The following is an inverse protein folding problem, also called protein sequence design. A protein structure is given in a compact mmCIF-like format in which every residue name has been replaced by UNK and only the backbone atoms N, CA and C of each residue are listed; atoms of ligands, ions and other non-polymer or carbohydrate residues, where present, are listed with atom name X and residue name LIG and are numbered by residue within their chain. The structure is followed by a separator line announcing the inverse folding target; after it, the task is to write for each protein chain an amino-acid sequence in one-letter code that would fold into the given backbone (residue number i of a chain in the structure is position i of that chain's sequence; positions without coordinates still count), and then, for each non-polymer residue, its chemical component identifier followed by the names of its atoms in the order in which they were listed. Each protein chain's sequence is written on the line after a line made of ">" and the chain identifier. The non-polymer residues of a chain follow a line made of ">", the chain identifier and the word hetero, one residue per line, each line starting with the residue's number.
data_IF_241905752613
#
_entry.id   IF_241905752613
#
_cell.length_a   1.000
_cell.length_b   1.000
_cell.length_c   1.000
_cell.angle_alpha   90.00
_cell.angle_beta   90.00
_cell.angle_gamma   90.00
#
_symmetry.space_group_name_H-M   'P 1'
#
loop_
_entity.id
_entity.type
_entity.pdbx_description
1 polymer ?
#
# COMPACT_ATOMS: atom_id res chain seq x y z
N UNK A 1 -1.93 -70.92 19.67
CA UNK A 1 -0.53 -71.41 20.10
C UNK A 1 0.63 -70.26 19.59
N UNK A 2 1.67 -70.15 20.58
CA UNK A 2 2.57 -69.05 20.60
C UNK A 2 3.63 -69.81 20.16
N UNK A 3 4.52 -69.40 19.09
CA UNK A 3 5.74 -69.70 18.91
C UNK A 3 6.97 -68.38 19.77
N UNK A 4 7.70 -69.49 20.60
CA UNK A 4 8.94 -68.10 21.20
C UNK A 4 10.28 -68.62 20.44
N UNK A 5 10.74 -67.44 20.35
CA UNK A 5 11.99 -66.68 19.79
C UNK A 5 13.00 -66.21 21.07
N UNK A 6 13.50 -67.03 21.38
CA UNK A 6 14.86 -67.09 22.73
C UNK A 6 15.78 -66.23 21.45
N UNK A 7 16.12 -64.96 22.48
CA UNK A 7 17.17 -64.08 22.06
C UNK A 7 18.42 -64.17 22.68
N UNK A 8 19.38 -64.31 22.31
CA UNK A 8 20.99 -64.40 22.65
C UNK A 8 21.16 -63.23 23.32
N UNK A 9 21.67 -63.71 24.61
CA UNK A 9 22.26 -62.65 25.18
C UNK A 9 23.79 -62.43 25.13
N UNK A 10 24.76 -62.09 24.69
CA UNK A 10 25.93 -62.14 24.05
C UNK A 10 26.77 -60.94 23.22
N UNK A 11 26.15 -59.97 22.66
CA UNK A 11 26.84 -59.23 21.49
C UNK A 11 26.93 -57.73 22.03
N UNK A 12 26.49 -57.45 23.43
CA UNK A 12 26.16 -55.96 23.52
C UNK A 12 26.83 -55.38 24.69
N UNK A 13 28.46 -56.36 24.70
CA UNK A 13 29.06 -55.94 25.95
C UNK A 13 30.65 -55.14 25.65
N UNK A 14 30.55 -55.46 23.90
CA UNK A 14 31.88 -54.62 23.07
C UNK A 14 31.82 -53.61 22.48
N UNK A 15 30.77 -53.11 22.05
CA UNK A 15 30.00 -51.96 21.56
C UNK A 15 29.95 -50.71 22.72
N UNK A 16 30.41 -50.72 23.97
CA UNK A 16 29.88 -49.90 24.35
C UNK A 16 31.42 -49.19 25.00
N UNK A 17 32.42 -49.90 24.81
CA UNK A 17 34.00 -49.26 25.20
C UNK A 17 34.64 -48.63 24.10
N UNK A 18 33.96 -49.16 22.96
CA UNK A 18 34.43 -48.36 21.67
C UNK A 18 34.04 -46.98 21.24
N UNK A 19 32.78 -46.69 21.73
CA UNK A 19 32.01 -45.25 21.88
C UNK A 19 32.44 -44.50 22.81
N UNK A 20 33.04 -45.04 23.61
CA UNK A 20 33.46 -43.83 25.16
C UNK A 20 34.57 -42.99 24.57
N UNK A 21 35.51 -44.04 23.98
CA UNK A 21 36.92 -43.42 23.32
C UNK A 21 36.68 -42.40 22.63
N UNK A 22 35.77 -42.86 21.36
CA UNK A 22 35.93 -41.30 20.27
C UNK A 22 34.78 -40.39 20.54
N UNK A 23 34.21 -39.76 21.70
CA UNK A 23 33.19 -38.95 22.18
C UNK A 23 34.61 -38.07 22.86
N UNK A 24 35.71 -38.94 23.32
CA UNK A 24 36.82 -38.22 24.19
C UNK A 24 37.72 -37.55 23.32
N UNK A 25 37.87 -37.87 21.72
CA UNK A 25 38.75 -37.04 21.30
C UNK A 25 38.05 -35.61 20.52
N UNK A 26 36.56 -36.31 20.25
CA UNK A 26 35.42 -34.79 19.75
C UNK A 26 35.47 -33.63 20.47
N UNK A 27 36.13 -33.38 21.80
CA UNK A 27 36.02 -32.82 23.00
C UNK A 27 37.35 -31.73 23.20
N UNK A 28 38.18 -32.39 22.70
CA UNK A 28 39.60 -31.89 22.82
C UNK A 28 40.18 -30.84 21.48
N UNK A 29 39.20 -31.11 20.40
CA UNK A 29 39.28 -30.12 19.09
C UNK A 29 38.59 -28.86 19.01
N UNK A 30 37.76 -28.54 20.47
CA UNK A 30 36.60 -27.40 20.90
C UNK A 30 37.25 -26.19 21.50
N UNK A 31 38.29 -26.94 22.00
CA UNK A 31 39.24 -25.02 22.46
C UNK A 31 39.97 -24.23 22.28
N UNK A 32 40.41 -24.66 20.75
CA UNK A 32 41.45 -23.91 20.07
C UNK A 32 41.46 -22.92 19.51
N UNK A 33 39.75 -22.25 19.30
CA UNK A 33 38.85 -21.23 18.45
C UNK A 33 38.77 -20.40 19.08
N UNK A 34 39.38 -19.46 20.03
CA UNK A 34 39.05 -18.38 20.45
C UNK A 34 40.27 -17.63 20.96
N UNK A 35 40.99 -17.44 20.11
CA UNK A 35 41.79 -16.03 20.15
C UNK A 35 41.87 -15.45 18.85
N UNK A 36 40.40 -14.74 18.71
CA UNK A 36 40.09 -13.40 17.53
C UNK A 36 40.96 -12.33 18.06
N UNK A 37 41.67 -12.41 17.32
CA UNK A 37 42.97 -10.64 16.99
C UNK A 37 41.72 -10.05 17.33
N UNK A 38 42.39 -8.41 18.05
CA UNK A 38 41.86 -7.34 18.32
C UNK A 38 42.49 -6.46 16.77
N UNK A 39 41.63 -7.36 15.75
CA UNK A 39 41.83 -6.36 14.29
C UNK A 39 40.63 -5.38 14.45
N UNK A 40 41.25 -3.89 14.06
CA UNK A 40 40.62 -2.76 13.76
C UNK A 40 39.46 -3.27 12.47
N UNK A 41 38.35 -3.17 13.37
CA UNK A 41 36.91 -2.77 12.34
C UNK A 41 37.21 -2.36 11.38
N UNK A 42 37.36 -2.74 10.11
CA UNK A 42 37.07 -1.85 8.38
C UNK A 42 35.79 -1.75 9.03
N UNK A 43 35.01 -1.04 8.37
CA UNK A 43 33.57 -0.82 8.08
C UNK A 43 33.36 -1.36 6.85
N UNK A 44 33.29 -2.98 7.12
CA UNK A 44 32.75 -3.63 6.02
C UNK A 44 31.21 -3.40 6.04
N UNK A 45 30.36 -2.73 5.22
CA UNK A 45 29.41 -2.23 4.98
C UNK A 45 28.29 -3.26 5.01
N UNK A 46 27.67 -3.00 6.16
CA UNK A 46 26.35 -4.01 6.39
C UNK A 46 25.57 -3.19 5.63
N UNK A 47 24.81 -4.30 4.89
CA UNK A 47 23.71 -3.90 3.82
C UNK A 47 22.59 -3.62 4.62
N UNK A 48 21.94 -1.70 4.69
CA UNK A 48 20.84 -1.56 5.29
C UNK A 48 19.89 -2.65 4.73
N UNK A 49 19.03 -2.80 5.33
CA UNK A 49 17.57 -3.41 5.13
C UNK A 49 16.55 -2.65 5.99
N UNK A 50 15.52 -2.01 4.83
CA UNK A 50 14.40 -1.57 5.00
C UNK A 50 13.08 -1.91 5.00
N UNK A 51 12.00 -2.32 5.08
CA UNK A 51 10.92 -2.32 4.92
C UNK A 51 9.85 -1.48 4.82
N UNK A 52 9.63 -1.31 3.51
CA UNK A 52 8.00 -0.59 2.95
C UNK A 52 7.30 -1.13 3.07
N UNK A 53 5.86 -0.29 4.21
CA UNK A 53 4.91 -0.93 4.28
C UNK A 53 3.47 0.29 3.73
N UNK A 54 2.98 -0.21 2.19
CA UNK A 54 2.36 0.59 1.29
C UNK A 54 0.93 -0.10 1.21
N UNK A 55 0.39 0.67 0.22
CA UNK A 55 -1.14 0.08 0.01
C UNK A 55 -0.89 -0.14 -1.86
N UNK A 56 -1.94 -1.34 -2.05
CA UNK A 56 -1.80 -1.82 -3.14
C UNK A 56 -1.39 -0.58 -4.58
N UNK A 57 -1.82 0.20 -4.92
CA UNK A 57 -1.83 0.85 -5.76
C UNK A 57 -0.38 1.18 -6.50
N UNK A 58 0.76 1.02 -5.40
CA UNK A 58 2.13 1.70 -5.22
C UNK A 58 3.06 0.55 -5.66
N UNK A 59 2.66 -0.61 -5.80
CA UNK A 59 3.47 -1.89 -5.92
C UNK A 59 4.52 -1.74 -7.21
N UNK A 60 3.82 -1.54 -8.45
CA UNK A 60 4.89 -0.61 -9.36
C UNK A 60 6.05 0.16 -9.10
N UNK A 61 5.05 1.04 -8.83
CA UNK A 61 6.04 2.72 -8.24
C UNK A 61 7.61 1.80 -7.70
N UNK A 62 7.04 1.25 -6.49
CA UNK A 62 7.95 1.14 -5.51
C UNK A 62 8.89 -0.16 -6.15
N UNK A 63 8.68 -0.74 -6.98
CA UNK A 63 9.75 -1.98 -7.62
C UNK A 63 10.41 -0.94 -8.38
N UNK A 64 10.23 0.02 -9.51
CA UNK A 64 11.05 0.64 -10.25
C UNK A 64 12.21 1.53 -9.04
N UNK A 65 10.92 2.66 -8.23
CA UNK A 65 11.62 3.46 -7.57
C UNK A 65 12.94 2.46 -6.30
N UNK A 66 12.68 1.57 -5.78
CA UNK A 66 13.73 0.76 -5.11
C UNK A 66 14.43 0.47 -6.23
N UNK A 67 15.09 0.47 -7.04
CA UNK A 67 16.16 0.16 -8.24
C UNK A 67 17.05 1.65 -8.04
N UNK A 68 16.41 2.40 -8.33
CA UNK A 68 16.89 4.00 -8.33
C UNK A 68 17.42 4.45 -7.10
N UNK A 69 17.01 4.19 -6.35
CA UNK A 69 17.56 4.74 -4.56
C UNK A 69 18.41 3.72 -4.30
N UNK A 70 18.42 2.54 -4.44
CA UNK A 70 19.43 1.83 -4.00
C UNK A 70 20.89 2.26 -4.85
N UNK A 71 20.76 2.61 -6.26
CA UNK A 71 21.88 3.03 -6.95
C UNK A 71 22.13 4.45 -6.28
N UNK A 72 21.21 5.03 -6.30
CA UNK A 72 21.41 6.30 -5.53
C UNK A 72 22.28 6.27 -4.17
N UNK A 73 21.84 5.92 -3.56
CA UNK A 73 22.56 5.60 -1.88
C UNK A 73 23.74 5.36 -1.63
N UNK A 74 23.60 3.72 -2.71
CA UNK A 74 25.19 3.73 -2.83
C UNK A 74 26.57 4.70 -3.65
N UNK A 75 25.67 5.35 -4.61
CA UNK A 75 26.64 6.05 -5.44
C UNK A 75 26.92 7.10 -4.20
N UNK A 76 25.95 7.71 -3.30
CA UNK A 76 26.25 9.23 -2.27
C UNK A 76 26.85 8.54 -1.06
N UNK A 77 26.78 7.43 -0.60
CA UNK A 77 27.18 6.88 0.73
C UNK A 77 28.30 5.71 0.71
N UNK A 78 28.30 4.90 -0.01
CA UNK A 78 29.08 3.68 -0.54
C UNK A 78 28.82 2.34 0.52
N UNK A 79 27.42 2.79 0.91
CA UNK A 79 26.53 1.88 1.48
C UNK A 79 25.50 1.03 0.69
N UNK A 80 25.40 -0.56 0.55
CA UNK A 80 24.03 -0.94 -0.11
C UNK A 80 23.22 -1.04 0.73
N UNK A 81 22.17 -0.66 -0.01
CA UNK A 81 20.55 -0.36 0.88
C UNK A 81 19.44 -1.52 -0.28
N UNK A 82 18.66 -2.49 0.59
CA UNK A 82 17.59 -3.63 0.10
C UNK A 82 16.19 -3.07 0.70
N UNK A 83 15.44 -2.64 -0.09
CA UNK A 83 14.12 -2.29 0.26
C UNK A 83 13.01 -3.60 -0.09
N UNK A 84 12.93 -4.10 1.11
CA UNK A 84 11.73 -4.96 1.11
C UNK A 84 10.05 -4.38 1.16
N UNK A 85 9.64 -5.16 0.49
CA UNK A 85 7.84 -4.17 0.18
C UNK A 85 6.51 -5.44 1.40
N UNK A 86 6.25 -4.63 1.38
CA UNK A 86 4.70 -5.17 2.26
C UNK A 86 3.66 -4.56 1.17
N UNK A 87 2.64 -4.93 0.58
CA UNK A 87 1.40 -4.28 -0.06
C UNK A 87 0.14 -5.15 0.32
N UNK A 88 -0.91 -3.90 0.70
CA UNK A 88 -2.30 -4.42 0.90
C UNK A 88 -2.88 -3.37 0.76
N UNK A 89 -4.53 -3.35 1.45
CA UNK A 89 -4.91 -2.54 1.60
C UNK A 89 -4.37 -1.47 3.09
N UNK A 90 -4.58 -0.08 2.84
CA UNK A 90 -3.73 0.58 3.83
C UNK A 90 -4.46 1.03 5.21
N UNK A 91 -5.70 0.86 5.40
CA UNK A 91 -5.87 0.73 6.80
C UNK A 91 -5.50 -1.06 7.20
N UNK A 92 -5.40 -1.94 6.75
CA UNK A 92 -5.03 -3.08 6.85
C UNK A 92 -3.74 -3.02 7.16
N UNK A 93 -2.75 -2.53 6.30
CA UNK A 93 -1.02 -1.79 6.23
C UNK A 93 -1.12 -1.26 7.93
N UNK A 94 -1.61 -0.27 7.87
CA UNK A 94 -1.36 0.54 9.55
C UNK A 94 -1.89 -0.30 10.33
N UNK A 95 -2.58 -1.56 10.50
CA UNK A 95 -3.09 -2.41 11.53
C UNK A 95 -2.12 -3.07 11.76
N UNK A 96 -1.16 -3.48 10.62
CA UNK A 96 -0.29 -4.56 10.57
C UNK A 96 1.11 -3.79 11.23
N UNK A 97 1.79 -2.30 11.54
CA UNK A 97 2.26 -1.99 12.06
C UNK A 97 1.93 -1.59 13.58
N UNK A 98 1.01 -1.20 13.58
CA UNK A 98 0.29 -1.43 15.41
C UNK A 98 0.62 -2.66 15.58
N UNK A 99 0.43 -3.73 14.72
CA UNK A 99 0.20 -4.93 15.64
C UNK A 99 1.47 -5.57 16.11
N UNK A 100 2.76 -4.89 15.49
CA UNK A 100 4.39 -5.48 15.74
C UNK A 100 4.72 -5.75 14.28
N UNK A 101 4.53 -5.27 12.77
CA UNK A 101 5.38 -5.68 11.57
C UNK A 101 6.47 -4.43 11.86
N UNK A 102 7.43 -4.99 12.39
CA UNK A 102 8.89 -3.95 11.80
C UNK A 102 9.19 -2.87 10.70
N UNK A 103 8.14 -2.18 10.39
CA UNK A 103 8.48 -0.88 9.23
C UNK A 103 9.43 -0.20 9.46
N UNK A 104 9.97 0.22 8.36
CA UNK A 104 11.11 1.13 8.43
C UNK A 104 10.02 2.72 8.07
N UNK A 105 9.26 2.45 6.99
CA UNK A 105 8.88 3.46 6.14
C UNK A 105 7.41 2.95 6.16
N UNK A 106 6.53 3.83 5.84
CA UNK A 106 4.73 3.40 5.64
C UNK A 106 4.62 4.25 4.39
N UNK A 107 3.96 4.14 3.61
CA UNK A 107 3.57 4.34 2.40
C UNK A 107 2.01 4.49 1.93
N UNK A 108 1.63 5.53 2.59
CA UNK A 108 -0.18 4.59 2.96
C UNK A 108 -1.11 5.80 2.17
N UNK A 109 -2.23 5.24 1.64
CA UNK A 109 -3.61 5.69 1.53
C UNK A 109 -3.72 7.23 1.83
N UNK A 110 -3.96 7.30 3.19
CA UNK A 110 -4.41 8.17 3.87
C UNK A 110 -3.93 8.73 5.35
N UNK A 111 -3.52 9.99 5.30
CA UNK A 111 -3.27 10.42 6.18
C UNK A 111 -3.83 9.87 7.64
N UNK A 112 -4.78 9.68 8.02
CA UNK A 112 -5.42 8.80 8.99
C UNK A 112 -4.65 7.71 9.22
N UNK A 113 -4.60 6.89 8.15
CA UNK A 113 -4.17 5.64 8.23
C UNK A 113 -2.30 5.69 9.09
N UNK A 114 -1.82 7.10 8.82
CA UNK A 114 -0.25 6.89 9.28
C UNK A 114 -0.57 7.73 10.93
N UNK A 115 -1.49 8.41 11.29
CA UNK A 115 -2.23 9.44 12.37
C UNK A 115 -2.56 7.91 13.71
N UNK A 116 -2.75 7.34 12.30
CA UNK A 116 -3.34 5.88 13.67
C UNK A 116 -2.34 5.17 14.49
N UNK A 117 -1.04 5.25 13.53
CA UNK A 117 -0.36 4.15 14.15
C UNK A 117 0.90 5.17 14.74
N UNK A 118 0.33 6.73 14.71
CA UNK A 118 1.23 7.71 16.01
C UNK A 118 0.54 7.71 16.96
N UNK A 119 -1.21 7.54 17.18
CA UNK A 119 -1.77 7.94 18.02
C UNK A 119 -1.92 6.41 18.61
N UNK A 120 -2.16 5.47 18.29
CA UNK A 120 -2.39 4.12 18.77
C UNK A 120 -1.44 3.07 19.16
N UNK A 121 0.20 3.38 18.45
CA UNK A 121 1.22 2.48 18.72
C UNK A 121 2.15 3.70 19.37
N UNK A 122 2.37 4.85 18.85
CA UNK A 122 3.48 5.59 19.03
C UNK A 122 4.88 5.53 18.79
N UNK A 123 4.63 4.78 17.48
CA UNK A 123 5.54 4.56 16.55
C UNK A 123 6.40 5.49 15.51
N UNK A 124 5.32 6.74 15.25
CA UNK A 124 5.24 8.01 14.62
C UNK A 124 5.31 8.95 15.12
N UNK A 125 6.38 10.28 15.55
CA UNK A 125 6.01 11.21 16.10
C UNK A 125 4.82 11.66 15.16
N UNK A 126 3.78 12.80 16.29
CA UNK A 126 2.29 13.70 15.66
C UNK A 126 2.93 14.79 14.47
N UNK A 127 4.23 15.27 14.53
CA UNK A 127 4.27 15.98 13.78
C UNK A 127 4.93 15.43 11.93
N UNK A 128 4.88 14.53 11.66
CA UNK A 128 5.09 13.46 10.75
C UNK A 128 4.83 13.88 9.43
N UNK A 129 3.82 14.93 9.24
CA UNK A 129 3.02 15.66 7.84
C UNK A 129 4.01 16.84 7.70
N UNK A 130 4.50 17.55 8.62
CA UNK A 130 5.49 18.96 7.90
C UNK A 130 7.07 18.47 7.91
N UNK A 131 7.01 16.86 8.03
CA UNK A 131 8.68 16.63 8.10
C UNK A 131 9.21 16.52 6.27
N UNK A 132 7.99 16.79 5.42
CA UNK A 132 8.70 16.90 4.09
C UNK A 132 7.45 17.14 2.96
N UNK A 133 7.58 18.26 1.94
CA UNK A 133 7.28 19.32 1.01
C UNK A 133 5.40 18.64 0.85
N UNK A 134 4.53 19.28 0.53
CA UNK A 134 3.33 19.08 0.55
C UNK A 134 2.56 18.13 1.56
N UNK A 135 2.75 18.18 2.60
CA UNK A 135 2.20 17.18 3.85
C UNK A 135 2.86 16.66 3.85
N UNK A 136 3.92 15.75 3.42
CA UNK A 136 4.58 14.67 3.14
C UNK A 136 3.83 13.54 2.65
N UNK A 137 3.02 14.37 1.40
CA UNK A 137 2.67 13.50 -0.14
C UNK A 137 3.67 13.70 -1.10
N UNK A 138 4.05 12.84 -1.72
CA UNK A 138 5.26 13.33 -3.11
C UNK A 138 4.46 13.19 -4.39
N UNK A 139 3.59 12.73 -4.48
CA UNK A 139 2.42 12.24 -5.75
C UNK A 139 1.14 12.43 -5.06
N UNK A 140 0.24 13.02 -6.13
CA UNK A 140 -1.01 12.87 -6.44
C UNK A 140 -1.81 11.87 -7.19
N UNK A 141 -2.86 11.46 -7.34
CA UNK A 141 -3.66 10.90 -8.02
C UNK A 141 -5.12 11.67 -7.84
N UNK A 142 -6.60 10.68 -8.69
CA UNK A 142 -7.51 11.13 -8.86
C UNK A 142 -8.37 9.79 -9.02
N UNK A 143 -9.81 10.19 -8.50
CA UNK A 143 -10.73 8.86 -8.87
C UNK A 143 -10.99 8.98 -10.50
N UNK A 144 -11.27 7.63 -10.83
CA UNK A 144 -11.95 7.50 -12.47
C UNK A 144 -12.57 6.52 -12.66
N UNK A 145 -13.17 6.32 -13.82
CA UNK A 145 -13.74 4.81 -13.89
C UNK A 145 -12.94 4.32 -15.13
N UNK A 146 -13.24 2.95 -15.05
CA UNK A 146 -12.63 2.19 -16.15
C UNK A 146 -14.22 1.09 -16.54
N UNK A 147 -13.91 0.85 -17.63
CA UNK A 147 -15.08 0.02 -18.70
C UNK A 147 -14.65 -0.46 -19.61
N UNK A 148 -15.54 -1.49 -19.88
CA UNK A 148 -14.90 -2.32 -20.73
C UNK A 148 -14.90 -1.61 -22.19
N UNK A 149 -14.42 -2.46 -23.00
CA UNK A 149 -13.61 -1.76 -24.21
C UNK A 149 -15.73 -0.84 -25.30
N UNK A 150 -15.71 -0.25 -25.91
CA UNK A 150 -16.82 0.54 -26.63
C UNK A 150 -18.07 0.86 -25.45
N UNK A 151 -17.75 0.83 -23.65
CA UNK A 151 -18.56 1.68 -22.84
C UNK A 151 -19.98 0.98 -23.16
N UNK A 152 -20.26 -0.63 -23.19
CA UNK A 152 -21.42 -0.71 -23.21
C UNK A 152 -22.53 -0.54 -22.65
N UNK A 153 -22.75 0.06 -21.41
CA UNK A 153 -23.49 0.92 -20.53
C UNK A 153 -23.57 2.19 -20.53
N UNK A 154 -22.78 2.78 -21.28
CA UNK A 154 -22.92 4.12 -21.83
C UNK A 154 -22.26 4.71 -19.90
N UNK A 155 -21.45 4.27 -19.68
CA UNK A 155 -21.40 4.87 -18.22
C UNK A 155 -20.82 6.35 -18.63
N UNK A 156 -20.79 7.28 -18.70
CA UNK A 156 -20.15 8.98 -18.37
C UNK A 156 -20.25 9.60 -17.28
N UNK A 157 -20.50 9.14 -16.17
CA UNK A 157 -21.06 10.10 -14.84
C UNK A 157 -21.07 9.15 -13.98
N UNK A 158 -20.86 9.53 -12.61
CA UNK A 158 -21.35 9.10 -11.51
C UNK A 158 -22.68 8.84 -11.10
N UNK A 159 -23.59 9.29 -12.38
CA UNK A 159 -25.26 9.21 -12.13
C UNK A 159 -25.30 8.29 -12.94
N UNK A 160 -24.59 7.41 -14.01
CA UNK A 160 -24.68 6.44 -14.77
C UNK A 160 -24.45 5.02 -13.51
N UNK A 161 -24.16 5.26 -12.53
CA UNK A 161 -22.86 4.19 -11.50
C UNK A 161 -24.31 3.74 -10.85
N UNK A 162 -25.32 4.54 -10.74
CA UNK A 162 -26.96 3.90 -9.83
C UNK A 162 -28.28 3.57 -10.87
N UNK A 163 -27.73 3.25 -12.12
CA UNK A 163 -28.53 2.81 -13.06
C UNK A 163 -28.90 1.19 -12.65
N UNK A 164 -30.24 1.14 -12.68
CA UNK A 164 -30.65 -0.82 -12.18
C UNK A 164 -29.47 -1.83 -12.88
N UNK A 165 -29.00 -1.26 -14.35
CA UNK A 165 -28.63 -2.61 -15.29
C UNK A 165 -27.20 -2.38 -14.98
N UNK A 166 -26.66 -1.58 -13.61
CA UNK A 166 -25.31 -1.75 -13.83
C UNK A 166 -24.42 -2.25 -12.47
N UNK A 167 -23.53 -3.04 -12.91
CA UNK A 167 -22.72 -3.66 -11.70
C UNK A 167 -21.42 -2.96 -11.73
N UNK A 168 -21.27 -2.66 -10.39
CA UNK A 168 -20.21 -2.07 -10.20
C UNK A 168 -19.17 -2.26 -9.17
N UNK A 169 -17.73 -2.28 -9.51
CA UNK A 169 -16.50 -2.81 -8.59
C UNK A 169 -16.26 -1.78 -7.88
N UNK A 170 -15.82 -2.37 -6.64
CA UNK A 170 -14.80 -1.12 -6.13
C UNK A 170 -14.48 -1.88 -4.80
N UNK A 171 -13.29 -1.52 -3.99
CA UNK A 171 -13.10 -1.96 -3.03
C UNK A 171 -13.76 -1.72 -1.60
N UNK A 172 -13.91 -2.42 -0.33
CA UNK A 172 -14.00 -2.25 0.55
C UNK A 172 -13.33 -0.66 1.27
N UNK A 173 -13.89 0.07 1.57
CA UNK A 173 -13.96 1.06 2.61
C UNK A 173 -13.38 0.86 3.97
N UNK A 174 -14.22 -0.21 4.65
CA UNK A 174 -13.31 -0.52 5.87
C UNK A 174 -11.93 -1.04 6.19
N UNK A 175 -11.59 -1.55 4.69
CA UNK A 175 -10.18 -2.14 4.67
C UNK A 175 -9.19 -1.55 3.64
N UNK A 176 -9.75 -0.65 2.75
CA UNK A 176 -8.91 -0.39 1.76
C UNK A 176 -8.77 1.08 2.01
N UNK A 177 -8.15 1.87 2.02
CA UNK A 177 -8.10 3.34 1.78
C UNK A 177 -8.52 4.26 0.66
N UNK A 178 -7.89 3.10 -0.61
CA UNK A 178 -8.43 3.31 -1.89
C UNK A 178 -9.64 3.62 -2.01
N UNK A 179 -10.37 2.49 -1.28
CA UNK A 179 -12.02 2.32 -1.38
C UNK A 179 -12.44 3.34 -1.05
N UNK A 180 -11.79 4.51 0.49
CA UNK A 180 -12.60 5.54 0.74
C UNK A 180 -12.44 7.02 0.29
N UNK A 181 -11.09 6.55 -0.99
CA UNK A 181 -11.33 7.69 -1.70
C UNK A 181 -12.28 7.72 -2.90
N UNK A 182 -12.43 6.64 -3.29
CA UNK A 182 -13.93 6.30 -4.33
C UNK A 182 -15.03 6.82 -3.75
N UNK A 183 -15.52 6.30 -2.25
CA UNK A 183 -16.42 6.81 -1.78
C UNK A 183 -16.37 8.49 -1.49
N UNK A 184 -15.78 8.85 -1.00
CA UNK A 184 -15.56 10.23 -0.90
C UNK A 184 -15.76 11.05 -2.18
N UNK A 185 -15.32 10.63 -3.05
CA UNK A 185 -15.35 11.31 -4.74
C UNK A 185 -16.60 10.94 -5.24
N UNK A 186 -17.52 9.77 -5.11
CA UNK A 186 -18.90 9.75 -5.02
C UNK A 186 -19.86 10.80 -4.01
N UNK A 187 -19.57 10.79 -2.82
CA UNK A 187 -19.94 11.90 -2.14
C UNK A 187 -20.23 13.23 -2.58
N UNK A 188 -18.85 13.51 -2.68
CA UNK A 188 -19.01 15.02 -3.64
C UNK A 188 -19.56 15.31 -4.70
N UNK A 189 -19.27 14.81 -5.55
CA UNK A 189 -20.16 14.62 -6.95
C UNK A 189 -21.82 14.16 -6.39
N UNK A 190 -22.43 13.50 -5.33
CA UNK A 190 -23.78 13.76 -4.94
C UNK A 190 -23.81 15.04 -4.45
N UNK A 191 -23.17 15.56 -3.63
CA UNK A 191 -23.28 16.71 -2.43
C UNK A 191 -23.23 18.04 -3.49
N UNK A 192 -22.66 18.22 -4.47
CA UNK A 192 -22.40 19.17 -5.16
C UNK A 192 -24.18 18.76 -6.22
N UNK A 193 -24.09 17.70 -6.69
CA UNK A 193 -25.67 17.95 -7.55
C UNK A 193 -27.23 17.92 -6.74
N UNK A 194 -26.74 17.70 -5.49
CA UNK A 194 -28.00 17.51 -4.84
C UNK A 194 -28.37 18.83 -3.62
N UNK A 195 -27.07 19.72 -4.03
CA UNK A 195 -26.82 21.01 -3.18
C UNK A 195 -27.12 20.97 -1.73
N UNK A 196 -26.19 19.74 -0.86
CA UNK A 196 -26.00 19.93 0.19
C UNK A 196 -27.40 19.24 0.79
N UNK A 197 -28.14 18.68 -0.11
CA UNK A 197 -29.43 17.54 0.44
C UNK A 197 -28.48 16.34 1.11
N UNK A 198 -28.64 16.12 2.31
CA UNK A 198 -28.18 15.06 3.06
C UNK A 198 -29.12 13.49 2.98
N UNK A 199 -30.52 13.83 2.67
CA UNK A 199 -30.91 12.80 2.10
C UNK A 199 -31.17 12.26 1.12
N UNK A 200 -30.56 13.21 0.04
CA UNK A 200 -30.50 12.60 -1.40
C UNK A 200 -29.13 12.25 -1.45
N UNK A 201 -28.14 12.70 -1.12
CA UNK A 201 -27.07 12.72 -1.10
C UNK A 201 -26.59 11.10 -0.90
N UNK A 202 -27.31 10.60 0.68
CA UNK A 202 -27.48 9.16 1.39
C UNK A 202 -28.01 8.35 0.49
N UNK A 203 -29.35 8.64 -0.48
CA UNK A 203 -30.40 7.51 -0.96
C UNK A 203 -29.32 7.69 -2.02
N UNK A 204 -28.42 8.60 -3.06
CA UNK A 204 -27.26 8.22 -4.27
C UNK A 204 -26.53 7.04 -3.54
N UNK A 205 -25.81 7.65 -2.39
CA UNK A 205 -24.75 6.49 -1.97
C UNK A 205 -25.35 5.22 -1.46
N UNK A 206 -26.30 4.92 -1.64
CA UNK A 206 -27.44 3.64 -1.20
C UNK A 206 -27.63 3.21 -2.31
N UNK A 207 -27.88 3.66 -3.23
CA UNK A 207 -28.48 3.28 -4.94
C UNK A 207 -26.91 2.37 -5.16
N UNK A 208 -25.44 3.57 -5.38
CA UNK A 208 -24.46 3.09 -5.89
C UNK A 208 -24.21 1.95 -4.84
N UNK A 209 -24.12 1.79 -3.70
CA UNK A 209 -23.27 0.49 -3.23
C UNK A 209 -24.55 -0.61 -3.35
N UNK A 210 -26.03 -0.57 -3.76
CA UNK A 210 -26.66 -1.63 -3.96
C UNK A 210 -26.33 -2.17 -5.01
N UNK A 211 -25.48 -1.46 -5.92
CA UNK A 211 -25.18 -1.64 -7.25
C UNK A 211 -23.82 -2.57 -7.33
N UNK A 212 -23.19 -2.58 -6.48
CA UNK A 212 -21.65 -3.12 -5.44
C UNK A 212 -21.72 -4.71 -5.87
N UNK A 213 -21.04 -5.43 -6.89
CA UNK A 213 -21.63 -6.69 -6.66
C UNK A 213 -20.35 -7.19 -6.19
N UNK A 214 -19.06 -7.06 -5.68
CA UNK A 214 -17.80 -7.20 -4.67
C UNK A 214 -17.35 -6.14 -4.13
N UNK A 215 -17.26 -6.48 -3.28
CA UNK A 215 -16.09 -5.46 -2.02
C UNK A 215 -15.04 -6.25 -1.77
N UNK A 216 -14.07 -6.00 -2.98
CA UNK A 216 -12.96 -6.81 -2.14
C UNK A 216 -11.99 -6.12 -1.15
N UNK A 217 -11.15 -6.67 -0.43
CA UNK A 217 -10.28 -6.16 0.50
C UNK A 217 -9.08 -5.13 0.40
N UNK A 218 -9.41 -4.45 -0.90
CA UNK A 218 -7.96 -4.21 -1.78
C UNK A 218 -8.09 -3.56 -2.79
N UNK A 219 -7.68 -2.38 -3.24
CA UNK A 219 -7.70 -1.88 -4.82
C UNK A 219 -6.97 -2.73 -5.55
N UNK A 220 -6.03 -3.65 -5.44
CA UNK A 220 -5.37 -4.69 -6.62
C UNK A 220 -6.88 -6.05 -7.02
N UNK A 221 -7.36 -6.57 -5.50
CA UNK A 221 -8.24 -7.27 -5.06
C UNK A 221 -9.69 -6.84 -6.46
N UNK A 222 -9.95 -5.82 -6.42
CA UNK A 222 -11.18 -5.08 -7.31
C UNK A 222 -10.60 -4.90 -8.89
N UNK A 223 -9.68 -4.66 -9.13
CA UNK A 223 -8.66 -4.99 -10.05
C UNK A 223 -9.10 -5.91 -10.69
N UNK A 224 -8.32 -7.23 -10.18
CA UNK A 224 -8.31 -8.56 -10.59
C UNK A 224 -10.07 -8.88 -10.63
N UNK A 225 -10.83 -8.39 -9.36
CA UNK A 225 -12.04 -8.68 -9.74
C UNK A 225 -12.64 -8.18 -11.18
N UNK A 226 -12.67 -7.25 -11.77
CA UNK A 226 -12.94 -6.29 -13.08
C UNK A 226 -12.34 -6.96 -13.88
N UNK A 227 -10.70 -6.85 -14.07
CA UNK A 227 -10.39 -7.55 -15.58
C UNK A 227 -9.77 -8.89 -15.67
N UNK A 228 -10.17 -10.06 -14.89
CA UNK A 228 -9.47 -11.22 -14.79
C UNK A 228 -11.10 -12.31 -14.68
N UNK A 229 -11.56 -11.75 -13.70
CA UNK A 229 -12.54 -12.75 -13.25
C UNK A 229 -13.69 -11.72 -14.04
N UNK A 230 -13.68 -10.75 -14.77
CA UNK A 230 -14.92 -10.19 -15.47
C UNK A 230 -16.03 -9.71 -15.20
N UNK A 231 -16.12 -9.23 -13.62
CA UNK A 231 -16.88 -9.03 -13.01
C UNK A 231 -17.62 -7.51 -13.19
N UNK A 232 -18.60 -7.04 -12.95
CA UNK A 232 -19.21 -5.69 -13.37
C UNK A 232 -18.93 -5.28 -14.70
N UNK A 233 -19.52 -4.24 -14.92
CA UNK A 233 -19.66 -3.59 -15.84
C UNK A 233 -18.56 -2.05 -15.59
N UNK A 234 -18.68 -1.84 -14.41
CA UNK A 234 -17.74 -0.51 -14.21
C UNK A 234 -16.80 -0.90 -12.93
N UNK A 235 -15.28 -0.71 -13.11
CA UNK A 235 -14.69 -0.40 -11.69
C UNK A 235 -14.37 0.97 -11.16
N UNK A 236 -14.97 1.35 -10.53
CA UNK A 236 -14.41 2.72 -9.95
C UNK A 236 -12.56 2.61 -9.26
N UNK A 237 -11.86 3.36 -10.01
CA UNK A 237 -10.20 2.92 -9.81
C UNK A 237 -9.73 4.40 -9.52
N UNK A 238 -8.56 4.27 -8.72
CA UNK A 238 -7.18 5.07 -8.91
C UNK A 238 -6.95 5.15 -10.52
N UNK A 239 -6.67 6.67 -10.79
CA UNK A 239 -5.78 6.70 -12.04
C UNK A 239 -4.95 6.08 -12.08
N UNK A 240 -3.76 6.04 -11.59
CA UNK A 240 -2.55 5.18 -11.73
C UNK A 240 -2.90 3.73 -11.80
N UNK A 241 -4.21 2.81 -11.23
CA UNK A 241 -4.41 1.65 -11.71
C UNK A 241 -5.17 1.20 -13.00
N UNK A 242 -6.08 2.41 -13.42
CA UNK A 242 -6.79 2.53 -14.50
C UNK A 242 -5.64 2.65 -15.94
N UNK A 243 -4.40 3.55 -15.48
CA UNK A 243 -3.82 3.02 -16.67
C UNK A 243 -2.26 2.00 -16.45
N UNK A 244 -2.68 1.59 -15.61
CA UNK A 244 -1.53 0.35 -15.25
C UNK A 244 -2.66 -0.82 -16.02
N UNK A 245 -3.67 -0.71 -15.85
CA UNK A 245 -4.70 -1.90 -16.50
C UNK A 245 -4.48 -1.68 -17.99
N UNK A 246 -4.52 -0.54 -18.42
CA UNK A 246 -4.52 -0.54 -19.94
C UNK A 246 -3.18 -1.07 -20.22
N UNK A 247 -2.24 -0.65 -19.70
CA UNK A 247 -1.07 -1.06 -19.94
C UNK A 247 -0.75 -2.59 -19.85
N UNK A 248 -1.24 -3.51 -19.11
CA UNK A 248 -1.37 -4.82 -19.11
C UNK A 248 -1.69 -5.49 -19.95
N UNK A 249 -3.40 -5.23 -19.79
CA UNK A 249 -4.34 -5.72 -20.58
C UNK A 249 -4.69 -5.41 -22.23
N UNK A 250 -4.37 -4.13 -22.32
CA UNK A 250 -4.69 -3.77 -23.49
C UNK A 250 -5.79 -3.08 -23.71
N UNK A 251 -5.55 -1.66 -24.46
CA UNK A 251 -6.45 -0.68 -24.38
C UNK A 251 -7.63 -0.99 -25.54
N UNK A 252 -7.40 -2.27 -26.24
CA UNK A 252 -8.67 -2.99 -27.01
C UNK A 252 -9.77 -3.30 -25.72
N UNK A 253 -9.27 -3.88 -24.73
CA UNK A 253 -10.12 -4.21 -23.65
C UNK A 253 -11.18 -3.55 -23.15
N UNK A 254 -10.05 -2.48 -22.51
CA UNK A 254 -10.91 -1.35 -21.51
C UNK A 254 -10.50 0.15 -22.19
N UNK A 255 -11.30 1.01 -21.37
CA UNK A 255 -11.52 2.69 -21.61
C UNK A 255 -11.40 3.36 -20.33
N UNK A 256 -11.30 4.10 -19.99
CA UNK A 256 -11.26 4.80 -18.92
C UNK A 256 -12.05 6.03 -19.40
N UNK A 257 -12.97 6.47 -18.35
CA UNK A 257 -14.14 7.31 -17.91
C UNK A 257 -13.33 8.61 -17.18
N UNK A 258 -13.01 9.70 -17.43
CA UNK A 258 -13.14 10.53 -16.53
C UNK A 258 -14.84 11.26 -16.06
N UNK A 259 -15.17 10.93 -15.02
CA UNK A 259 -16.00 11.53 -14.23
C UNK A 259 -15.89 13.49 -14.08
N UNK A 260 -17.14 13.47 -14.18
CA UNK A 260 -17.12 15.36 -14.22
C UNK A 260 -16.08 15.86 -13.22
N UNK A 261 -16.36 14.82 -11.24
CA UNK A 261 -16.13 15.70 -10.45
C UNK A 261 -15.33 14.74 -9.94
N UNK A 262 -14.26 14.77 -9.43
CA UNK A 262 -13.41 14.09 -8.29
C UNK A 262 -12.73 14.06 -6.87
N UNK A 263 -11.84 13.76 -6.71
CA UNK A 263 -10.73 13.88 -5.31
C UNK A 263 -9.16 14.10 -5.92
N UNK A 264 -8.56 15.03 -5.14
CA UNK A 264 -7.73 15.23 -5.53
C UNK A 264 -7.14 13.88 -4.02
N UNK A 265 -6.61 12.67 -4.73
CA UNK A 265 -5.98 11.57 -3.98
C UNK A 265 -4.37 12.15 -3.92
N UNK A 266 -4.21 12.30 -2.07
CA UNK A 266 -2.85 12.70 -1.89
C UNK A 266 -2.17 11.76 -0.50
N UNK A 267 -1.76 10.88 -0.99
CA UNK A 267 -1.42 8.98 -0.62
C UNK A 267 0.04 10.07 0.22
N UNK A 268 -0.38 10.24 1.52
CA UNK A 268 1.24 10.21 2.41
C UNK A 268 1.95 9.34 2.72
N UNK A 269 3.32 9.73 3.25
CA UNK A 269 4.56 8.80 3.53
C UNK A 269 4.91 9.39 4.62
N UNK A 270 5.67 8.49 5.82
CA UNK A 270 6.45 8.46 7.20
C UNK A 270 7.19 7.87 7.35
N UNK A 271 8.14 8.16 8.04
CA UNK A 271 9.21 6.98 9.02
C UNK A 271 8.98 6.40 10.02
N UNK A 272 8.68 5.09 10.07
CA UNK A 272 8.45 4.52 11.47
C UNK A 272 9.77 4.80 12.52
N UNK A 273 9.25 6.13 13.06
CA UNK A 273 10.28 6.79 13.85
C UNK A 273 10.92 5.40 14.95
N UNK A 274 10.40 5.12 15.73
CA UNK A 274 10.86 3.88 16.96
C UNK A 274 11.20 2.87 16.12
N UNK A 275 10.97 2.12 14.85
CA UNK A 275 11.32 0.92 14.90
C UNK A 275 12.59 1.61 13.44
N UNK A 276 12.60 2.58 13.36
CA UNK A 276 14.16 3.36 12.07
C UNK A 276 15.03 3.09 13.29
N UNK A 277 14.59 3.90 14.51
CA UNK A 277 15.80 4.23 15.49
C UNK A 277 16.07 2.79 16.23
N UNK A 278 15.81 2.45 16.42
CA UNK A 278 15.68 0.60 17.07
C UNK A 278 16.97 -0.11 16.11
N UNK A 279 16.58 -0.39 14.85
CA UNK A 279 17.35 -0.67 13.66
C UNK A 279 18.24 -0.24 13.73
N UNK A 280 18.41 1.02 13.78
CA UNK A 280 19.31 1.62 13.41
C UNK A 280 19.58 2.31 12.02
N UNK A 281 18.27 2.42 11.37
CA UNK A 281 17.87 2.65 9.78
C UNK A 281 17.72 3.62 9.75
N UNK A 282 17.65 4.75 10.39
CA UNK A 282 16.72 5.95 10.80
C UNK A 282 17.13 7.01 9.24
N UNK A 283 18.25 7.41 8.87
CA UNK A 283 19.21 7.92 7.78
C UNK A 283 19.08 7.59 6.81
N UNK A 284 19.08 6.10 6.30
CA UNK A 284 18.69 5.47 5.44
C UNK A 284 17.06 5.62 4.58
N UNK A 285 16.30 5.61 5.88
CA UNK A 285 14.43 5.92 5.85
C UNK A 285 14.30 7.01 5.32
N UNK A 286 14.87 7.98 6.14
CA UNK A 286 14.55 9.60 5.94
C UNK A 286 14.91 9.94 4.33
N UNK A 287 16.26 9.34 3.87
CA UNK A 287 16.64 9.65 2.80
C UNK A 287 15.52 8.97 1.44
N UNK A 288 15.40 7.77 2.10
CA UNK A 288 14.88 6.98 0.84
C UNK A 288 12.99 7.79 0.90
N UNK A 289 12.17 8.57 1.72
CA UNK A 289 11.59 9.36 1.57
C UNK A 289 11.39 10.56 1.08
N UNK A 290 13.17 11.51 1.30
CA UNK A 290 13.30 12.59 0.86
C UNK A 290 13.32 12.34 -0.93
N UNK A 291 13.98 11.17 -1.42
CA UNK A 291 14.45 10.62 -2.81
C UNK A 291 13.28 10.87 -3.26
N UNK A 292 11.69 10.60 -2.73
CA UNK A 292 10.46 10.84 -3.55
C UNK A 292 10.45 12.36 -4.34
N UNK A 293 11.44 13.18 -4.11
CA UNK A 293 10.51 14.82 -4.23
C UNK A 293 12.29 14.56 -5.20
N UNK A 294 12.80 14.37 -5.35
CA UNK A 294 14.07 14.32 -6.54
C UNK A 294 13.34 14.36 -7.81
N UNK A 295 13.53 15.03 -8.67
CA UNK A 295 13.66 14.76 -10.31
C UNK A 295 13.47 13.35 -10.59
N UNK A 296 14.36 12.66 -10.45
CA UNK A 296 14.28 11.21 -10.56
C UNK A 296 13.16 9.92 -9.74
N UNK A 297 12.68 10.28 -8.41
CA UNK A 297 11.30 10.02 -7.92
C UNK A 297 10.39 10.14 -8.89
N UNK A 298 10.25 11.85 -9.15
CA UNK A 298 9.12 12.55 -9.77
C UNK A 298 9.11 11.87 -11.20
N UNK A 299 9.53 11.50 -11.96
CA UNK A 299 9.77 11.14 -12.97
C UNK A 299 9.13 9.56 -12.91
N UNK A 300 9.96 9.38 -12.22
CA UNK A 300 9.03 7.17 -11.65
C UNK A 300 7.80 7.33 -11.10
N UNK A 301 7.44 8.31 -10.87
CA UNK A 301 6.21 8.35 -9.91
C UNK A 301 5.12 8.82 -11.36
N UNK A 302 5.42 9.49 -12.13
CA UNK A 302 4.91 10.10 -13.36
C UNK A 302 4.97 8.93 -15.05
N UNK A 303 5.73 7.72 -14.36
CA UNK A 303 6.13 6.54 -15.45
C UNK A 303 5.46 5.70 -15.11
N UNK A 304 5.07 6.05 -13.95
CA UNK A 304 3.91 4.69 -12.98
C UNK A 304 2.50 5.67 -12.66
N UNK A 305 2.17 6.24 -13.39
CA UNK A 305 0.89 7.18 -13.91
C UNK A 305 0.24 7.98 -12.32
N UNK A 306 1.47 8.08 -11.61
CA UNK A 306 1.19 9.29 -10.67
C UNK A 306 1.04 10.46 -10.92
N UNK A 307 0.41 11.54 -10.14
CA UNK A 307 0.72 12.92 -11.03
C UNK A 307 2.08 13.60 -10.03
N UNK A 308 2.95 13.89 -10.43
CA UNK A 308 4.26 14.38 -10.37
C UNK A 308 3.59 15.95 -9.19
N UNK A 309 4.64 16.09 -8.42
CA UNK A 309 4.46 17.84 -7.20
C UNK A 309 5.54 18.23 -8.39
N UNK A 310 6.26 17.97 -8.68
CA UNK A 310 7.24 18.94 -9.72
C UNK A 310 6.92 19.21 -11.09
N UNK A 311 6.58 20.80 -10.65
CA UNK A 311 5.73 21.34 -12.37
C UNK A 311 6.70 21.10 -13.39
N UNK A 312 7.71 20.57 -13.49
CA UNK A 312 8.77 20.84 -14.78
C UNK A 312 8.67 18.89 -15.28
N UNK A 313 8.54 18.17 -14.54
CA UNK A 313 8.02 16.40 -14.59
C UNK A 313 6.51 17.04 -15.12
N UNK A 314 5.46 17.08 -14.72
CA UNK A 314 4.15 17.20 -14.86
C UNK A 314 3.61 17.72 -16.20
N UNK A 315 4.35 18.56 -16.50
CA UNK A 315 4.69 19.82 -17.87
C UNK A 315 4.95 18.52 -18.88
N UNK A 316 5.84 17.82 -18.50
CA UNK A 316 6.30 16.51 -19.43
C UNK A 316 5.44 15.30 -19.37
N UNK A 317 4.88 15.21 -19.08
CA UNK A 317 3.80 14.14 -18.67
C UNK A 317 2.26 14.51 -18.96
N UNK A 318 1.99 16.25 -19.02
CA UNK A 318 1.10 16.65 -19.62
C UNK A 318 -0.48 16.03 -20.42
N UNK A 319 0.07 15.23 -21.18
CA UNK A 319 -0.75 14.66 -21.98
C UNK A 319 -1.57 12.84 -21.54
N UNK A 320 -0.66 12.77 -20.42
CA UNK A 320 -1.24 11.56 -19.69
C UNK A 320 -1.78 11.89 -18.76
N UNK A 321 -1.96 13.24 -18.05
CA UNK A 321 -2.94 13.51 -17.35
C UNK A 321 -3.96 14.98 -17.73
N UNK A 322 -5.17 14.18 -17.55
CA UNK A 322 -6.45 14.77 -18.46
C UNK A 322 -6.62 15.82 -17.34
N UNK A 323 -7.39 17.27 -17.01
CA UNK A 323 -7.79 17.93 -16.32
C UNK A 323 -9.09 17.55 -15.91
N UNK A 324 -9.39 17.22 -14.79
CA UNK A 324 -10.52 15.99 -13.76
C UNK A 324 -11.07 17.74 -12.72
N UNK A 325 -11.97 18.89 -12.81
CA UNK A 325 -12.45 19.27 -11.54
C UNK A 325 -12.13 17.86 -10.18
N UNK A 326 -11.42 18.56 -8.98
CA UNK A 326 -11.26 18.10 -8.04
C UNK A 326 -11.62 18.80 -6.42
N UNK A 327 -12.19 18.28 -5.71
CA UNK A 327 -12.22 18.48 -4.70
C UNK A 327 -11.33 17.89 -3.62
N UNK A 328 -10.55 18.46 -2.13
CA UNK A 328 -10.12 17.95 -1.30
C UNK A 328 -10.78 17.88 -0.19
N UNK A 329 -10.12 16.71 0.74
CA UNK A 329 -10.81 16.14 1.80
C UNK A 329 -10.64 17.13 3.00
N UNK A 330 -9.86 18.21 2.52
CA UNK A 330 -9.98 19.25 3.85
C UNK A 330 -11.25 20.38 3.78
N UNK A 331 -11.50 20.47 2.49
CA UNK A 331 -12.67 21.42 2.38
C UNK A 331 -13.62 21.07 1.93
N UNK A 332 -13.76 19.81 1.62
CA UNK A 332 -14.91 19.36 1.55
C UNK A 332 -15.58 18.37 2.77
N UNK A 333 -14.86 17.62 3.49
CA UNK A 333 -14.81 16.96 4.32
C UNK A 333 -14.28 17.28 5.84
N UNK A 334 -13.62 18.43 5.58
CA UNK A 334 -12.94 19.32 7.09
C UNK A 334 -11.92 18.17 7.76
N UNK A 335 -11.14 17.07 6.54
CA UNK A 335 -9.99 16.80 6.58
C UNK A 335 -10.20 15.21 7.52
N UNK A 336 -9.09 14.36 6.67
CA UNK A 336 -9.00 12.92 7.07
C UNK A 336 -10.08 12.22 8.59
N UNK A 337 -9.65 13.40 9.73
CA UNK A 337 -10.27 12.74 11.30
C UNK A 337 -11.62 12.83 11.10
N UNK A 338 -12.33 14.24 10.40
CA UNK A 338 -13.76 14.22 10.69
C UNK A 338 -14.71 13.53 9.51
N UNK A 339 -13.37 13.31 7.83
CA UNK A 339 -14.08 11.73 7.27
C UNK A 339 -14.34 10.58 7.22
N UNK A 340 -13.41 10.74 8.53
CA UNK A 340 -13.32 9.10 9.30
C UNK A 340 -14.34 8.73 10.25
N UNK A 341 -14.56 10.07 11.43
CA UNK A 341 -16.02 9.80 12.26
C UNK A 341 -16.83 9.42 11.44
N UNK A 342 -17.09 10.81 10.70
CA UNK A 342 -18.46 10.69 10.14
C UNK A 342 -18.90 9.18 9.24
N UNK A 343 -18.10 8.97 8.27
CA UNK A 343 -18.00 8.11 7.38
C UNK A 343 -17.78 6.83 7.67
N UNK A 344 -16.41 6.20 8.33
CA UNK A 344 -15.84 4.81 8.26
C UNK A 344 -15.65 4.68 9.52
N UNK A 345 -16.17 5.13 10.55
CA UNK A 345 -16.47 4.36 12.02
C UNK A 345 -17.11 3.21 12.01
N UNK A 346 -17.14 2.90 12.92
CA UNK A 346 -18.58 1.98 13.55
C UNK A 346 -19.91 2.82 13.48
N UNK A 347 -20.43 1.72 12.84
CA UNK A 347 -21.95 2.54 12.85
C UNK A 347 -21.80 4.37 12.35
N UNK A 348 -20.85 4.22 11.34
CA UNK A 348 -20.81 5.40 10.55
C UNK A 348 -21.56 5.55 9.17
N UNK A 349 -21.60 6.63 8.51
CA UNK A 349 -22.72 6.86 7.54
C UNK A 349 -22.50 5.40 6.50
N UNK A 350 -21.26 4.99 6.05
CA UNK A 350 -21.13 3.97 5.24
C UNK A 350 -21.80 2.76 5.86
N UNK A 351 -21.78 2.48 6.96
CA UNK A 351 -22.45 1.20 7.44
C UNK A 351 -24.10 0.84 7.12
N UNK A 352 -24.99 2.85 7.38
CA UNK A 352 -25.99 2.65 7.19
C UNK A 352 -26.44 2.98 5.97
N UNK A 353 -25.28 2.70 5.14
CA UNK A 353 -25.53 2.44 3.08
C UNK A 353 -25.35 1.47 2.71
N UNK A 354 -24.65 0.91 3.27
CA UNK A 354 -24.39 -0.80 3.33
C UNK A 354 -24.72 -1.62 3.88
N UNK A 355 -26.04 -1.70 4.55
CA UNK A 355 -26.54 -2.65 5.24
C UNK A 355 -27.09 -3.45 4.15
N UNK A 356 -26.73 -4.77 4.03
CA UNK A 356 -27.56 -5.85 3.42
C UNK A 356 -28.30 -6.87 4.21
#
# INVERSE_FOLDING_TARGET
>A
MPFFMRKKRGEIRHMKKTAAFLVLILLAGALSACQSESGSASSDGKTVQLLNVSYDPTRELYKEYNQAFSSYWKKKTGQDVTVQQSHGGSGKQARSVIDGLDADVVTLALGYDIDSIAEKARLIDQNWQSRLPDQSTPYTSTIVFLVRKGNPKHINDWADLVKKDVSVITPNPKTSGGARWNYLAAWAYADETYHHDDTKIKQFMKDLYGNVEVLDSGARGATTSFTERGMGDVLIAWENEAYLTLKEFGKEKFEIINPSISILAEPPVSVVDKTADKKGTKKAAEAYLSYLYSKKGQEIAAKNFYRPRDKEVLKTYEKQFPKIKTVTVEKEFGGWKKAQETHFNDGGTFDSIYEK
#
